data_IF_592679722973
#
_entry.id   IF_592679722973
#
_cell.length_a   1.000
_cell.length_b   1.000
_cell.length_c   1.000
_cell.angle_alpha   90.00
_cell.angle_beta   90.00
_cell.angle_gamma   90.00
#
_symmetry.space_group_name_H-M   'P 1'
#
loop_
_entity.id
_entity.type
_entity.pdbx_description
1 polymer ?
#
# COMPACT_ATOMS: atom_id res chain seq x y z
N UNK A 1 -17.91 -29.02 25.77
CA UNK A 1 -16.58 -28.62 26.27
C UNK A 1 -16.19 -28.84 25.20
N UNK A 2 -15.04 -28.18 24.41
CA UNK A 2 -13.76 -28.45 23.52
C UNK A 2 -14.35 -26.90 22.54
N UNK A 3 -13.36 -26.30 22.18
CA UNK A 3 -12.18 -25.82 23.00
C UNK A 3 -11.78 -24.40 22.71
N UNK A 4 -10.58 -23.76 24.06
CA UNK A 4 -9.72 -23.98 24.10
C UNK A 4 -8.47 -23.78 23.09
N UNK A 5 -8.66 -22.54 22.68
CA UNK A 5 -7.20 -22.25 22.51
C UNK A 5 -7.76 -20.29 21.81
N UNK A 6 -7.29 -19.30 22.34
CA UNK A 6 -7.36 -18.02 22.50
C UNK A 6 -5.43 -17.98 21.75
N UNK A 7 -5.22 -18.64 20.67
CA UNK A 7 -4.17 -18.65 19.63
C UNK A 7 -4.28 -17.80 18.73
N UNK A 8 -3.73 -16.51 18.04
CA UNK A 8 -3.93 -15.97 16.61
C UNK A 8 -3.41 -17.23 16.08
N UNK A 9 -4.44 -17.70 14.77
CA UNK A 9 -3.96 -18.48 13.74
C UNK A 9 -2.33 -18.25 13.41
N UNK A 10 -1.84 -19.48 13.47
CA UNK A 10 -0.67 -19.43 12.78
C UNK A 10 -0.81 -19.08 11.58
N UNK A 11 0.98 -19.05 10.60
CA UNK A 11 0.87 -18.60 9.35
C UNK A 11 0.28 -19.38 8.54
N UNK A 12 0.66 -20.63 9.02
CA UNK A 12 0.31 -21.65 8.59
C UNK A 12 -1.47 -22.56 8.08
N UNK A 13 -2.21 -21.77 9.23
CA UNK A 13 -3.84 -22.15 9.68
C UNK A 13 -4.28 -21.10 8.76
N UNK A 14 -3.25 -20.18 8.63
CA UNK A 14 -4.17 -18.57 7.95
C UNK A 14 -4.36 -18.83 6.62
N UNK A 15 -2.92 -19.70 6.16
CA UNK A 15 -2.67 -19.91 4.82
C UNK A 15 -3.82 -21.12 4.02
N UNK A 16 -4.29 -22.26 5.30
CA UNK A 16 -4.80 -22.80 4.52
C UNK A 16 -6.17 -22.37 4.61
N UNK A 17 -6.71 -21.70 5.27
CA UNK A 17 -8.21 -21.07 5.27
C UNK A 17 -7.86 -20.29 4.12
N UNK A 18 -7.34 -19.42 4.11
CA UNK A 18 -7.00 -18.60 2.46
C UNK A 18 -7.19 -19.24 1.76
N UNK A 19 -6.47 -20.67 0.90
CA UNK A 19 -6.63 -21.24 0.02
C UNK A 19 -8.00 -22.28 -0.11
N UNK A 20 -8.34 -22.48 0.81
CA UNK A 20 -9.95 -22.74 0.95
C UNK A 20 -11.25 -21.78 0.17
N UNK A 21 -10.52 -20.57 0.68
CA UNK A 21 -11.50 -19.24 0.48
C UNK A 21 -11.62 -18.47 -0.62
N UNK A 22 -10.18 -18.78 -1.39
CA UNK A 22 -10.47 -18.37 -2.86
C UNK A 22 -10.68 -19.41 -3.61
N UNK A 23 -10.79 -20.70 -3.40
CA UNK A 23 -11.46 -21.71 -4.34
C UNK A 23 -10.42 -22.67 -4.50
N UNK A 24 -10.71 -23.83 -5.61
CA UNK A 24 -9.49 -24.53 -5.87
C UNK A 24 -8.98 -24.14 -7.06
N UNK A 25 -8.97 -23.46 -8.28
CA UNK A 25 -8.30 -22.90 -9.50
C UNK A 25 -7.61 -22.25 -8.78
N UNK A 26 -7.93 -21.16 -8.14
CA UNK A 26 -7.05 -20.17 -7.65
C UNK A 26 -5.56 -20.78 -6.71
N UNK A 27 -5.87 -21.64 -5.85
CA UNK A 27 -5.16 -22.51 -5.20
C UNK A 27 -4.35 -23.23 -5.73
N UNK A 28 -4.88 -24.01 -7.10
CA UNK A 28 -4.16 -24.58 -8.24
C UNK A 28 -2.27 -23.72 -8.47
N UNK A 29 -2.79 -22.24 -8.58
CA UNK A 29 -1.96 -21.38 -9.28
C UNK A 29 -1.18 -21.22 -8.30
N UNK A 30 -1.47 -21.05 -6.50
CA UNK A 30 -0.37 -20.99 -5.77
C UNK A 30 0.77 -22.31 -5.35
N UNK A 31 -0.14 -23.05 -5.44
CA UNK A 31 0.94 -24.85 -5.25
C UNK A 31 1.94 -24.59 -6.47
N UNK A 32 1.80 -24.42 -7.88
CA UNK A 32 2.89 -24.28 -8.71
C UNK A 32 3.94 -24.15 -8.11
N UNK A 33 4.90 -22.88 -7.97
CA UNK A 33 5.79 -22.78 -7.68
C UNK A 33 6.67 -23.45 -6.30
N UNK A 34 5.66 -24.05 -4.89
CA UNK A 34 5.92 -24.49 -4.30
C UNK A 34 6.94 -26.06 -4.03
N UNK A 35 7.63 -26.10 -3.41
CA UNK A 35 8.09 -27.67 -3.78
C UNK A 35 7.60 -28.61 -2.50
N UNK A 36 7.43 -30.26 -2.95
CA UNK A 36 6.89 -31.45 -2.53
C UNK A 36 6.43 -30.94 -0.93
N UNK A 37 7.45 -30.80 -0.12
CA UNK A 37 7.41 -30.80 1.47
C UNK A 37 6.13 -29.41 1.89
N UNK A 38 6.50 -28.64 1.11
CA UNK A 38 5.51 -27.51 1.54
C UNK A 38 3.97 -27.66 1.16
N UNK A 39 3.67 -28.37 0.18
CA UNK A 39 2.75 -28.86 -0.88
C UNK A 39 1.49 -30.10 0.43
N UNK A 40 2.61 -30.62 0.72
CA UNK A 40 2.21 -31.63 1.95
C UNK A 40 1.96 -31.36 3.01
N UNK A 41 2.38 -30.04 3.84
CA UNK A 41 2.55 -29.68 4.80
C UNK A 41 0.94 -28.48 5.00
N UNK A 42 1.12 -27.70 3.56
CA UNK A 42 -0.22 -26.72 3.37
C UNK A 42 -1.50 -27.91 3.16
N UNK A 43 -1.56 -28.88 2.85
CA UNK A 43 -2.50 -30.06 2.57
C UNK A 43 -2.90 -30.72 3.68
N UNK A 44 -2.25 -30.82 4.54
CA UNK A 44 -2.46 -31.49 5.43
C UNK A 44 -3.13 -30.41 6.23
N UNK A 45 -2.86 -29.46 6.15
CA UNK A 45 -3.47 -28.58 6.93
C UNK A 45 -5.41 -27.99 7.23
N UNK A 46 -5.36 -27.86 5.45
CA UNK A 46 -6.25 -28.31 5.23
C UNK A 46 -7.07 -28.89 5.22
N UNK A 47 -6.72 -30.54 5.54
CA UNK A 47 -7.52 -31.60 5.70
C UNK A 47 -7.79 -31.47 7.39
N UNK A 48 -6.95 -30.67 8.35
CA UNK A 48 -7.43 -30.72 9.38
C UNK A 48 -8.52 -29.56 9.47
N UNK A 49 -8.80 -28.62 8.55
CA UNK A 49 -10.18 -27.70 8.62
C UNK A 49 -11.36 -28.20 8.39
N UNK A 50 -12.23 -29.11 9.44
CA UNK A 50 -13.07 -29.12 8.89
C UNK A 50 -13.93 -28.64 8.53
N UNK A 51 -14.41 -27.28 9.33
CA UNK A 51 -15.06 -25.98 8.65
C UNK A 51 -14.50 -25.03 9.10
N UNK A 52 -14.66 -23.95 7.94
CA UNK A 52 -14.33 -22.57 8.57
C UNK A 52 -15.85 -21.92 8.30
N UNK A 53 -15.41 -21.19 9.39
CA UNK A 53 -16.81 -20.33 9.75
C UNK A 53 -16.68 -18.60 9.15
N UNK A 54 -17.56 -18.24 8.47
CA UNK A 54 -17.77 -17.03 7.62
C UNK A 54 -17.15 -16.01 8.22
N UNK A 55 -16.86 -15.44 9.39
CA UNK A 55 -16.57 -14.71 10.12
C UNK A 55 -14.56 -15.12 10.37
N UNK A 56 -14.15 -16.18 10.21
CA UNK A 56 -13.03 -16.43 10.53
C UNK A 56 -12.44 -16.48 9.09
N UNK A 57 -12.81 -16.85 7.84
CA UNK A 57 -12.63 -16.43 6.14
C UNK A 57 -12.36 -15.38 6.22
N UNK A 58 -13.69 -14.23 6.35
CA UNK A 58 -13.75 -13.23 6.15
C UNK A 58 -12.68 -11.82 6.52
N UNK A 59 -12.43 -12.61 7.85
CA UNK A 59 -10.86 -11.83 9.00
C UNK A 59 -9.32 -11.73 8.09
N UNK A 60 -9.48 -13.56 7.29
CA UNK A 60 -8.13 -13.94 7.42
C UNK A 60 -7.86 -13.33 5.84
N UNK A 61 -9.27 -13.23 4.61
CA UNK A 61 -8.88 -12.77 3.71
C UNK A 61 -8.74 -11.02 3.73
N UNK A 62 -9.50 -10.30 5.02
CA UNK A 62 -9.00 -9.02 4.97
C UNK A 62 -8.04 -8.33 5.38
N UNK A 63 -7.16 -9.67 6.41
CA UNK A 63 -5.78 -9.56 6.70
C UNK A 63 -4.48 -9.69 5.52
N UNK A 64 -5.14 -10.37 4.38
CA UNK A 64 -3.93 -10.82 3.28
C UNK A 64 -4.30 -9.88 2.02
N UNK A 65 -5.47 -9.37 2.29
CA UNK A 65 -5.72 -8.06 1.36
C UNK A 65 -4.79 -7.17 1.58
N UNK A 66 -5.09 -6.73 3.46
CA UNK A 66 -4.41 -5.64 3.89
C UNK A 66 -2.67 -5.83 3.33
N UNK A 67 -2.13 -6.86 3.62
CA UNK A 67 -0.54 -7.08 3.34
C UNK A 67 -0.38 -6.95 1.90
N UNK A 68 -1.22 -7.75 1.00
CA UNK A 68 -1.28 -7.02 -0.49
C UNK A 68 -1.44 -5.66 -1.09
N UNK A 69 -1.96 -5.12 -0.15
CA UNK A 69 -2.29 -3.51 -0.11
C UNK A 69 -1.10 -2.89 0.51
N UNK A 70 -0.25 -3.05 1.26
CA UNK A 70 0.65 -2.74 2.00
C UNK A 70 1.98 -3.04 0.72
N UNK A 71 1.87 -3.85 0.51
CA UNK A 71 3.02 -4.44 -0.37
C UNK A 71 3.08 -3.46 -2.10
N UNK A 72 1.51 -3.18 -2.24
CA UNK A 72 1.09 -2.43 -4.06
C UNK A 72 1.06 -0.86 -3.59
N UNK A 73 1.17 -0.07 -1.59
CA UNK A 73 0.71 0.80 -1.60
C UNK A 73 2.01 1.38 -1.61
N UNK A 74 3.04 1.24 -1.26
CA UNK A 74 4.28 1.47 -1.66
C UNK A 74 4.75 1.69 -2.78
N UNK A 75 4.49 0.67 -3.88
CA UNK A 75 4.70 0.70 -5.03
C UNK A 75 3.85 1.93 -6.12
N UNK A 76 2.75 1.69 -5.84
CA UNK A 76 1.46 3.07 -6.56
C UNK A 76 0.48 4.00 -6.08
N UNK A 77 1.20 3.96 -4.34
CA UNK A 77 0.00 5.24 -3.94
C UNK A 77 -0.83 4.99 -3.81
N UNK A 78 -1.96 5.17 -2.50
CA UNK A 78 -3.05 4.86 -1.85
C UNK A 78 -4.01 5.27 -3.22
N UNK A 79 -3.65 6.89 -3.41
CA UNK A 79 -4.72 7.89 -4.62
C UNK A 79 -5.55 6.21 -5.43
N UNK A 80 -4.13 5.81 -6.29
CA UNK A 80 -4.34 5.10 -7.29
C UNK A 80 -5.11 3.43 -7.05
N UNK A 81 -4.86 3.39 -5.62
CA UNK A 81 -6.08 1.76 -5.16
C UNK A 81 -6.78 2.12 -4.85
N UNK A 82 -7.54 3.75 -4.74
CA UNK A 82 -8.85 4.00 -4.14
C UNK A 82 -9.35 4.16 -5.45
N UNK A 83 -9.23 4.56 -6.75
CA UNK A 83 -9.14 4.84 -7.66
C UNK A 83 -10.02 3.75 -8.24
N UNK A 84 -8.74 2.38 -8.68
CA UNK A 84 -9.15 1.03 -8.93
C UNK A 84 -9.91 0.58 -8.05
N UNK A 85 -10.28 0.66 -6.80
CA UNK A 85 -11.50 0.21 -5.53
C UNK A 85 -12.62 0.89 -6.36
N UNK A 86 -13.02 2.06 -6.30
CA UNK A 86 -13.87 2.45 -6.57
C UNK A 86 -14.58 2.30 -8.05
N UNK A 87 -14.06 2.08 -9.47
CA UNK A 87 -13.94 1.79 -10.61
C UNK A 87 -14.83 0.13 -10.56
N UNK A 88 -13.79 -0.56 -9.69
CA UNK A 88 -14.38 -1.70 -9.75
C UNK A 88 -16.19 -1.88 -8.86
N UNK A 89 -16.35 -0.85 -7.88
CA UNK A 89 -17.36 -1.18 -7.24
C UNK A 89 -18.73 -0.01 -7.58
N UNK A 90 -18.38 0.96 -8.33
CA UNK A 90 -19.22 1.96 -8.96
C UNK A 90 -18.97 2.37 -10.23
N UNK A 91 -18.14 1.67 -11.02
CA UNK A 91 -17.86 2.41 -12.93
C UNK A 91 -17.30 3.76 -12.64
N UNK A 92 -16.63 3.85 -13.58
CA UNK A 92 -15.74 4.01 -14.15
C UNK A 92 -16.31 5.78 -13.77
N UNK A 93 -17.63 6.20 -14.00
CA UNK A 93 -17.41 7.84 -13.96
C UNK A 93 -18.24 8.00 -12.57
N UNK A 94 -18.87 7.06 -11.50
CA UNK A 94 -18.81 7.41 -10.33
C UNK A 94 -17.73 7.33 -9.84
N UNK A 95 -16.63 6.45 -9.70
CA UNK A 95 -14.96 6.80 -9.65
C UNK A 95 -14.27 7.80 -9.49
N UNK A 96 -14.35 8.23 -11.04
CA UNK A 96 -13.79 9.91 -11.05
C UNK A 96 -14.71 11.03 -10.29
N UNK A 97 -15.26 10.85 -10.08
CA UNK A 97 -16.30 12.30 -9.18
C UNK A 97 -15.85 12.29 -7.69
N UNK A 98 -15.91 10.45 -7.14
CA UNK A 98 -15.55 10.77 -5.89
C UNK A 98 -13.93 10.56 -5.47
N UNK A 99 -13.63 10.46 -6.54
CA UNK A 99 -11.81 11.00 -6.50
C UNK A 99 -11.76 12.41 -6.80
N UNK A 100 -12.37 12.91 -7.95
CA UNK A 100 -11.53 14.46 -7.47
C UNK A 100 -12.51 15.43 -6.19
N UNK A 101 -13.35 15.12 -5.68
CA UNK A 101 -13.72 15.10 -3.99
C UNK A 101 -12.73 14.94 -3.13
N UNK A 102 -12.15 13.78 -3.33
CA UNK A 102 -11.09 12.96 -2.20
C UNK A 102 -9.98 14.04 -2.92
N UNK A 103 -9.08 14.01 -3.68
CA UNK A 103 -7.95 15.06 -3.83
C UNK A 103 -7.99 16.46 -3.51
N UNK A 104 -9.36 17.28 -3.96
CA UNK A 104 -9.67 18.67 -3.79
C UNK A 104 -9.80 18.24 -2.08
N UNK A 105 -10.19 17.68 -1.45
CA UNK A 105 -9.98 17.52 0.52
C UNK A 105 -8.55 17.36 1.21
N UNK A 106 -7.79 16.55 0.18
CA UNK A 106 -6.31 15.80 0.69
C UNK A 106 -5.56 17.77 0.42
N UNK A 107 -6.05 18.21 -0.32
CA UNK A 107 -5.22 19.74 -1.29
C UNK A 107 -5.51 20.46 -0.42
N UNK A 108 -5.40 20.72 1.19
CA UNK A 108 -5.52 21.99 2.07
C UNK A 108 -4.30 22.45 1.84
N UNK A 109 -4.78 23.30 0.84
CA UNK A 109 -4.09 24.87 0.95
C UNK A 109 -2.50 24.74 0.96
N UNK A 110 -1.89 24.77 -0.12
CA UNK A 110 -0.36 24.82 -0.89
C UNK A 110 0.39 26.02 -0.12
N UNK A 111 -0.33 27.10 0.64
CA UNK A 111 0.36 28.03 0.70
C UNK A 111 0.36 28.85 2.04
N UNK A 112 -0.39 28.27 3.01
CA UNK A 112 0.47 28.25 4.38
C UNK A 112 1.34 28.13 4.77
N UNK A 113 2.29 27.51 4.50
CA UNK A 113 3.80 27.68 4.22
C UNK A 113 4.71 28.79 4.35
N UNK A 114 3.83 29.98 3.30
CA UNK A 114 4.66 31.15 2.83
C UNK A 114 3.60 32.01 3.61
N UNK A 115 2.75 31.44 4.43
CA UNK A 115 2.59 33.09 5.24
C UNK A 115 3.58 33.14 7.05
N UNK A 116 4.28 32.03 6.86
CA UNK A 116 4.83 32.45 8.47
C UNK A 116 6.12 32.04 7.91
N UNK A 117 6.75 32.28 7.10
CA UNK A 117 8.19 32.46 6.63
C UNK A 117 8.33 34.12 6.71
N UNK A 118 9.34 34.09 7.42
CA UNK A 118 9.48 35.68 7.53
C UNK A 118 9.96 36.57 6.53
N UNK A 119 9.54 37.13 6.48
CA UNK A 119 9.90 38.23 5.08
C UNK A 119 11.79 38.25 4.95
N UNK A 120 12.20 38.67 5.64
CA UNK A 120 13.66 38.18 6.21
C UNK A 120 14.79 37.09 5.46
N UNK A 121 13.63 36.00 5.33
CA UNK A 121 15.09 34.93 4.57
C UNK A 121 14.34 34.11 3.20
N UNK A 122 13.43 35.51 2.25
CA UNK A 122 13.17 35.33 0.89
C UNK A 122 14.36 36.04 -0.01
N UNK A 123 15.00 36.67 0.62
CA UNK A 123 16.36 37.09 -0.42
C UNK A 123 17.56 35.98 -0.83
N UNK A 124 17.60 35.37 -0.06
CA UNK A 124 18.88 33.78 -0.33
C UNK A 124 18.37 33.46 -1.30
N UNK A 125 17.37 33.13 -2.21
CA UNK A 125 16.90 32.48 -3.57
C UNK A 125 16.67 33.09 -4.69
N UNK A 126 17.35 33.80 -5.05
CA UNK A 126 17.53 34.55 -6.60
C UNK A 126 19.33 34.03 -6.49
N UNK A 127 18.97 33.62 -8.01
CA UNK A 127 20.51 33.06 -8.60
C UNK A 127 21.06 34.47 -9.06
N UNK A 128 21.87 35.09 -7.94
CA UNK A 128 22.73 36.02 -8.57
C UNK A 128 23.77 35.84 -9.40
N UNK A 129 23.27 36.26 -11.10
CA UNK A 129 24.14 36.24 -11.84
C UNK A 129 25.58 37.00 -11.39
N UNK A 130 26.37 36.23 -12.03
CA UNK A 130 27.55 37.07 -11.35
C UNK A 130 28.15 37.82 -12.47
N UNK A 131 27.57 38.78 -12.84
CA UNK A 131 28.30 39.83 -13.69
C UNK A 131 29.73 40.61 -12.87
N UNK A 132 30.30 40.41 -14.01
CA UNK A 132 31.43 40.77 -13.53
C UNK A 132 31.56 42.32 -13.29
N UNK A 133 32.49 42.92 -11.94
CA UNK A 133 33.47 43.92 -12.10
C UNK A 133 34.15 43.67 -10.79
N UNK A 134 35.63 43.27 -10.65
CA UNK A 134 36.04 43.66 -9.77
C UNK A 134 37.71 43.47 -10.75
N UNK A 135 38.38 44.78 -11.07
CA UNK A 135 39.78 44.84 -11.31
C UNK A 135 40.39 45.67 -10.43
N UNK A 136 41.58 45.87 -9.91
CA UNK A 136 43.34 45.30 -11.44
C UNK A 136 44.04 44.35 -10.38
N UNK A 137 44.84 43.61 -11.19
CA UNK A 137 46.22 43.15 -10.33
C UNK A 137 46.89 43.69 -10.91
N UNK A 138 47.82 45.00 -10.64
CA UNK A 138 48.74 45.29 -11.03
C UNK A 138 50.09 44.47 -10.91
N UNK A 139 51.11 44.33 -11.75
CA UNK A 139 52.27 43.13 -12.34
C UNK A 139 53.11 43.75 -10.95
N UNK A 140 53.77 42.20 -11.13
CA UNK A 140 55.59 42.03 -11.11
C UNK A 140 56.37 42.36 -9.92
N UNK A 141 57.74 42.18 -9.80
CA UNK A 141 58.98 40.81 -10.70
C UNK A 141 58.30 39.75 -10.75
#
# INVERSE_FOLDING_TARGET
MRQGKSASPTGLEKAAVFLIAIGPELAARVFRPMNQDEVELLSLEIARQRQVLPERRDRVLHEFYQLAVAQEYISTGGLEYARGLLEKALGPAKAAEIMEHLVASLQVRPFEFARKADPSQLLSLSPRGTSADDRPCPGLP
#
